data_IF_340929400426
#
_entry.id   IF_340929400426
#
_cell.length_a   1.000
_cell.length_b   1.000
_cell.length_c   1.000
_cell.angle_alpha   90.00
_cell.angle_beta   90.00
_cell.angle_gamma   90.00
#
_symmetry.space_group_name_H-M   'P 1'
#
loop_
_entity.id
_entity.type
_entity.pdbx_description
1 polymer ?
#
# COMPACT_ATOMS: atom_id res chain seq x y z
N UNK A 1 -20.98 -3.86 13.59
CA UNK A 1 -20.21 -2.98 13.89
C UNK A 1 -20.08 -2.19 12.03
N UNK A 2 -20.94 -1.51 11.71
CA UNK A 2 -21.54 -1.00 10.44
C UNK A 2 -20.41 -0.38 9.80
N UNK A 3 -19.39 0.55 11.01
CA UNK A 3 -18.83 1.61 10.66
C UNK A 3 -17.19 1.17 9.94
N UNK A 4 -17.32 -0.64 10.51
CA UNK A 4 -15.73 -1.00 10.81
C UNK A 4 -15.33 -0.96 9.22
N UNK A 5 -16.24 -1.14 7.84
CA UNK A 5 -15.89 -1.34 6.55
C UNK A 5 -15.63 -0.19 5.81
N UNK A 6 -16.50 0.91 6.22
CA UNK A 6 -16.13 2.06 5.59
C UNK A 6 -14.69 2.99 6.60
N UNK A 7 -14.59 2.24 7.39
CA UNK A 7 -13.85 3.42 8.05
C UNK A 7 -12.34 2.55 7.84
N UNK A 8 -12.18 0.95 7.49
CA UNK A 8 -11.24 0.45 6.85
C UNK A 8 -10.65 0.46 5.81
N UNK A 9 -11.71 0.74 5.13
CA UNK A 9 -11.25 1.23 3.61
C UNK A 9 -10.37 3.08 3.68
N UNK A 10 -11.08 4.08 4.47
CA UNK A 10 -10.39 5.03 4.78
C UNK A 10 -9.27 5.27 4.94
N UNK A 11 -8.74 4.32 5.96
CA UNK A 11 -7.54 4.19 6.94
C UNK A 11 -6.70 3.17 6.10
N UNK A 12 -6.80 2.92 5.35
CA UNK A 12 -6.29 1.54 4.65
C UNK A 12 -5.33 2.66 2.99
N UNK A 13 -6.56 3.32 2.66
CA UNK A 13 -6.09 4.47 1.68
C UNK A 13 -5.22 5.35 2.37
N UNK A 14 -5.75 5.99 3.12
CA UNK A 14 -4.37 6.81 4.33
C UNK A 14 -2.95 6.36 4.16
N UNK A 15 -3.00 5.36 4.69
CA UNK A 15 -1.81 4.40 4.90
C UNK A 15 -1.19 4.39 3.64
N UNK A 16 -1.18 4.20 3.02
CA UNK A 16 -0.94 3.50 1.61
C UNK A 16 -0.14 5.60 1.13
N UNK A 17 -0.97 6.92 1.16
CA UNK A 17 -1.30 7.57 0.39
C UNK A 17 -0.16 8.33 1.47
N UNK A 18 0.22 8.57 2.57
CA UNK A 18 1.25 8.50 3.49
C UNK A 18 1.91 8.42 3.10
N UNK A 19 2.34 6.95 3.04
CA UNK A 19 4.06 6.79 2.91
C UNK A 19 4.29 7.09 0.81
N UNK A 20 3.12 7.20 0.04
CA UNK A 20 3.84 8.06 -1.06
C UNK A 20 3.93 9.57 -0.86
N UNK A 21 3.41 9.78 -0.07
CA UNK A 21 3.49 11.35 0.28
C UNK A 21 5.05 11.79 0.81
N UNK A 22 5.30 10.65 1.89
CA UNK A 22 7.07 10.41 2.31
C UNK A 22 8.13 10.26 1.60
N UNK A 23 7.73 9.71 0.36
CA UNK A 23 8.59 9.32 -0.95
C UNK A 23 8.74 10.56 -1.99
N UNK A 24 7.49 11.01 -2.01
CA UNK A 24 8.17 12.44 -2.76
C UNK A 24 8.60 13.95 -1.83
N UNK A 25 8.39 13.65 -0.68
CA UNK A 25 8.78 14.80 -0.26
C UNK A 25 10.45 14.36 0.38
N UNK A 26 11.32 12.29 0.28
CA UNK A 26 11.99 12.23 0.65
C UNK A 26 12.87 12.46 -0.40
N UNK A 27 12.59 12.68 -1.90
CA UNK A 27 13.23 12.99 -2.88
C UNK A 27 12.88 13.93 -3.42
N UNK A 28 11.68 15.01 -3.10
CA UNK A 28 12.00 16.58 -3.76
C UNK A 28 13.31 17.35 -2.30
N UNK A 29 12.88 16.85 -1.56
CA UNK A 29 14.21 17.32 -0.40
C UNK A 29 15.66 16.98 -0.91
N UNK A 30 15.36 16.09 -2.07
CA UNK A 30 17.31 15.62 -2.11
C UNK A 30 17.83 15.01 -1.08
N UNK A 31 17.03 14.02 0.12
CA UNK A 31 17.36 13.21 1.04
C UNK A 31 18.01 11.83 0.08
N UNK A 32 16.90 11.17 -0.57
CA UNK A 32 17.27 10.22 -1.44
C UNK A 32 16.72 10.29 -3.05
N UNK A 33 17.33 9.36 -3.86
CA UNK A 33 17.45 9.53 -5.44
C UNK A 33 16.03 9.50 -5.66
N UNK A 34 15.24 9.30 -6.38
CA UNK A 34 13.63 9.40 -6.72
C UNK A 34 13.32 8.16 -6.65
N UNK A 35 14.12 7.17 -7.55
CA UNK A 35 13.76 5.91 -7.67
C UNK A 35 14.10 5.03 -6.34
N UNK A 36 15.09 5.35 -5.35
CA UNK A 36 15.47 4.46 -4.24
C UNK A 36 14.46 4.95 -3.22
N UNK A 37 13.67 6.63 -3.09
CA UNK A 37 12.58 7.02 -2.52
C UNK A 37 11.68 6.08 -2.49
N UNK A 38 11.18 6.00 -3.82
CA UNK A 38 10.07 5.45 -4.35
C UNK A 38 10.15 3.92 -3.24
N UNK A 39 10.92 3.23 -3.89
CA UNK A 39 11.40 1.93 -3.80
C UNK A 39 11.29 1.56 -2.30
N UNK A 40 11.53 2.83 -1.25
CA UNK A 40 11.92 2.71 -0.42
C UNK A 40 10.46 2.99 0.45
N UNK A 41 10.02 3.82 0.42
CA UNK A 41 8.43 4.26 0.82
C UNK A 41 7.19 3.04 -0.15
N UNK A 42 7.47 2.68 -1.10
CA UNK A 42 6.54 1.58 -1.32
C UNK A 42 6.92 0.34 -0.64
N UNK A 43 7.86 -0.36 -0.58
CA UNK A 43 8.24 -0.84 0.73
C UNK A 43 7.50 -1.25 1.86
N UNK A 44 7.61 0.23 2.25
CA UNK A 44 6.78 0.79 3.28
C UNK A 44 5.69 0.59 4.04
N UNK A 45 5.24 0.66 2.88
CA UNK A 45 3.77 0.77 2.48
C UNK A 45 3.05 -0.80 2.44
N UNK A 46 3.65 -1.22 1.91
CA UNK A 46 3.85 -3.08 1.52
C UNK A 46 3.75 -3.67 3.25
N UNK A 47 4.93 -2.97 3.88
CA UNK A 47 4.97 -3.77 5.05
C UNK A 47 3.82 -3.42 6.53
N UNK A 48 3.84 -2.34 6.87
CA UNK A 48 2.77 -0.90 6.98
C UNK A 48 1.36 -2.10 6.46
N UNK A 49 0.84 -1.82 5.73
CA UNK A 49 -0.18 -2.89 4.88
C UNK A 49 -0.37 -4.31 5.24
N UNK A 50 0.75 -4.56 5.23
CA UNK A 50 0.04 -6.49 5.47
C UNK A 50 0.49 -6.50 6.75
N UNK A 51 1.17 -5.72 8.00
CA UNK A 51 1.18 -6.24 9.57
C UNK A 51 -0.24 -5.68 9.65
N UNK A 52 -1.10 -4.43 9.20
CA UNK A 52 -2.22 -3.56 9.81
C UNK A 52 -3.33 -4.62 9.31
N UNK A 53 -3.25 -5.44 8.27
CA UNK A 53 -4.40 -5.92 7.35
C UNK A 53 -4.37 -7.49 8.98
N UNK A 54 -3.05 -7.87 8.86
CA UNK A 54 -2.99 -9.21 9.30
C UNK A 54 -3.10 -9.02 10.83
N UNK A 55 -3.54 -8.14 11.57
CA UNK A 55 -3.36 -7.58 13.34
C UNK A 55 -4.48 -7.13 12.94
N UNK A 56 -5.87 -7.04 12.24
CA UNK A 56 -6.94 -6.41 12.45
C UNK A 56 -7.94 -7.69 11.74
N UNK A 57 -7.54 -8.62 11.09
CA UNK A 57 -7.97 -9.98 10.95
C UNK A 57 -9.48 -9.87 10.55
N UNK A 58 -10.58 -8.99 10.70
CA UNK A 58 -12.27 -8.74 10.93
C UNK A 58 -12.36 -8.12 9.81
N UNK A 59 -11.97 -6.85 8.96
CA UNK A 59 -12.33 -5.94 8.14
C UNK A 59 -11.08 -5.66 6.91
N UNK A 60 -11.76 -6.52 5.94
CA UNK A 60 -10.73 -7.02 4.18
C UNK A 60 -10.37 -5.59 3.78
N UNK A 61 -11.60 -4.68 4.41
CA UNK A 61 -11.77 -3.76 3.88
C UNK A 61 -10.26 -2.76 3.37
N UNK A 62 -9.40 -2.97 4.31
CA UNK A 62 -8.56 -1.85 4.70
C UNK A 62 -7.09 -2.62 4.00
N UNK A 63 -7.02 -3.94 3.53
CA UNK A 63 -6.28 -3.92 2.65
C UNK A 63 -6.78 -4.07 1.23
N UNK A 64 -8.25 -4.00 0.81
CA UNK A 64 -8.67 -3.25 -0.68
C UNK A 64 -8.13 -2.19 -1.26
N UNK A 65 -8.38 -1.59 0.27
CA UNK A 65 -7.57 0.31 -0.12
C UNK A 65 -6.16 0.39 -0.24
N UNK A 66 -5.02 -0.56 0.52
CA UNK A 66 -4.26 -0.59 -0.17
C UNK A 66 -3.61 -1.22 -1.42
N UNK A 67 -4.41 -2.38 -1.87
CA UNK A 67 -4.06 -3.07 -2.67
C UNK A 67 -4.81 -2.06 -4.14
N UNK A 68 -5.47 -1.31 -4.27
CA UNK A 68 -6.33 -0.31 -4.86
C UNK A 68 -5.32 0.68 -5.18
N UNK A 69 -4.38 0.97 -4.07
CA UNK A 69 -3.54 2.22 -3.84
C UNK A 69 -2.13 1.76 -4.55
N UNK A 70 -1.82 0.43 -4.16
CA UNK A 70 -0.51 -0.22 -4.80
C UNK A 70 -0.85 0.10 -6.57
N UNK A 71 -2.09 -0.17 -7.14
CA UNK A 71 -1.91 -0.38 -8.55
C UNK A 71 -1.91 0.76 -9.06
N UNK A 72 -2.16 2.33 -8.05
CA UNK A 72 -2.43 3.55 -8.91
C UNK A 72 -0.55 3.71 -9.20
N UNK A 73 0.13 3.06 -8.23
CA UNK A 73 1.63 3.43 -8.10
C UNK A 73 2.27 2.61 -9.31
N UNK A 74 1.92 1.37 -9.31
CA UNK A 74 1.95 0.08 -10.77
C UNK A 74 1.51 1.49 -11.79
N UNK A 75 0.29 2.07 -11.78
CA UNK A 75 0.27 3.31 -13.23
C UNK A 75 1.17 3.68 -13.28
N UNK A 76 1.16 4.47 -12.39
CA UNK A 76 2.00 5.59 -12.29
C UNK A 76 3.73 5.79 -12.90
N UNK A 77 4.21 5.07 -12.28
CA UNK A 77 5.78 4.40 -12.61
C UNK A 77 5.64 3.06 -13.63
N UNK A 78 4.60 3.10 -14.28
CA UNK A 78 5.35 1.75 -15.45
C UNK A 78 6.16 2.26 -16.63
N UNK A 79 6.04 3.06 -17.05
CA UNK A 79 6.55 3.91 -18.30
C UNK A 79 8.09 4.53 -17.80
N UNK A 80 7.78 5.15 -16.81
CA UNK A 80 9.23 5.97 -16.20
C UNK A 80 10.22 5.31 -14.84
N UNK A 81 9.55 4.37 -14.15
CA UNK A 81 10.37 3.62 -13.31
C UNK A 81 10.00 2.10 -12.77
N UNK A 82 10.23 1.09 -14.33
CA UNK A 82 9.66 -0.32 -13.95
C UNK A 82 9.75 -0.90 -12.90
N UNK A 83 10.81 -0.62 -12.51
CA UNK A 83 11.39 -1.41 -11.06
C UNK A 83 9.91 -1.48 -9.94
N UNK A 84 9.86 0.50 -10.30
CA UNK A 84 8.93 0.38 -8.66
C UNK A 84 7.23 -0.05 -9.02
N UNK A 85 7.13 -0.03 -10.20
CA UNK A 85 6.21 -1.01 -10.61
C UNK A 85 5.99 -2.36 -10.33
N UNK A 86 7.22 -2.67 -10.45
CA UNK A 86 7.37 -4.19 -10.07
C UNK A 86 7.61 -4.71 -8.63
N UNK A 87 7.66 -3.31 -8.19
CA UNK A 87 7.91 -3.95 -6.52
C UNK A 87 6.34 -3.44 -5.84
N UNK A 88 5.29 -2.21 -6.79
CA UNK A 88 4.27 -2.25 -6.35
C UNK A 88 3.12 -3.17 -6.58
N UNK A 89 3.28 -4.09 -7.81
CA UNK A 89 2.85 -5.06 -8.17
C UNK A 89 2.87 -6.36 -7.50
N UNK A 90 3.85 -6.65 -7.12
CA UNK A 90 4.36 -7.87 -6.09
C UNK A 90 3.38 -7.66 -4.78
N UNK A 91 3.69 -6.38 -4.16
CA UNK A 91 3.47 -5.94 -2.81
C UNK A 91 1.78 -6.22 -2.85
N UNK A 92 0.98 -5.54 -3.81
CA UNK A 92 -0.16 -5.79 -4.01
C UNK A 92 -0.61 -7.15 -4.03
N UNK A 93 0.06 -8.29 -4.95
CA UNK A 93 0.12 -9.74 -4.71
C UNK A 93 0.25 -10.52 -3.77
N UNK A 94 0.97 -9.53 -3.07
CA UNK A 94 1.27 -10.37 -1.48
C UNK A 94 0.48 -9.69 -0.41
N UNK A 95 -0.34 -8.82 -0.55
CA UNK A 95 -1.90 -8.28 0.10
C UNK A 95 -2.78 -8.72 0.00
N UNK A 96 -2.96 -10.03 -0.58
CA UNK A 96 -4.29 -10.75 -1.27
C UNK A 96 -4.51 -11.59 0.07
N UNK A 97 -2.75 -12.32 0.00
CA UNK A 97 -3.21 -13.40 0.84
C UNK A 97 -4.11 -13.01 1.78
N UNK A 98 -3.64 -11.78 3.26
CA UNK A 98 -3.49 -11.51 4.02
C UNK A 98 -5.46 -11.22 4.17
N UNK A 99 -5.29 -10.59 3.26
CA UNK A 99 -7.44 -9.53 2.92
C UNK A 99 -7.82 -11.04 2.41
N UNK A 100 -7.57 -12.07 1.61
CA UNK A 100 -8.27 -13.35 1.97
C UNK A 100 -8.45 -13.68 2.84
N UNK A 101 -7.64 -13.52 4.11
CA UNK A 101 -7.97 -14.55 5.05
C UNK A 101 -8.63 -14.11 6.13
N UNK A 102 -8.59 -12.51 5.75
CA UNK A 102 -9.57 -11.63 6.68
C UNK A 102 -11.30 -11.92 6.24
N UNK A 103 -11.44 -11.76 4.66
CA UNK A 103 -13.04 -12.79 4.66
C UNK A 103 -13.34 -13.73 4.80
N UNK A 104 -12.10 -14.50 5.18
CA UNK A 104 -12.91 -16.25 5.44
C UNK A 104 -13.29 -15.48 7.08
N UNK A 105 -12.40 -14.60 7.89
CA UNK A 105 -12.96 -14.65 9.49
C UNK A 105 -14.10 -13.70 9.77
N UNK A 106 -15.01 -13.36 8.75
CA UNK A 106 -15.92 -12.36 8.76
C UNK A 106 -17.33 -13.22 8.27
#
# INVERSE_FOLDING_TARGET
PWAAWPVGLYAGWLSAASCVSLGLLAAGYGWLDETTAALAFVGLAIVIGGFVQGALGRAPTYGIAVIWALVAVVLANYETTPIVAYVAGGGALVLIFPTLKAFRAV
#
